data_IF_446740674515
#
_entry.id   IF_446740674515
#
_cell.length_a   1.000
_cell.length_b   1.000
_cell.length_c   1.000
_cell.angle_alpha   90.00
_cell.angle_beta   90.00
_cell.angle_gamma   90.00
#
_symmetry.space_group_name_H-M   'P 1'
#
loop_
_entity.id
_entity.type
_entity.pdbx_description
1 polymer ?
#
# COMPACT_ATOMS: atom_id res chain seq x y z
N UNK A 1 -36.90 38.17 18.72
CA UNK A 1 -35.85 37.95 17.78
C UNK A 1 -35.35 37.00 18.12
N UNK A 2 -34.60 36.61 19.49
CA UNK A 2 -34.02 35.54 19.81
C UNK A 2 -34.46 34.07 19.29
N UNK A 3 -35.52 33.90 19.79
CA UNK A 3 -36.56 32.38 19.31
C UNK A 3 -36.59 31.67 17.80
N UNK A 4 -36.94 32.67 17.00
CA UNK A 4 -36.56 32.57 15.65
C UNK A 4 -35.42 32.27 15.00
N UNK A 5 -34.53 32.80 15.13
CA UNK A 5 -33.10 32.62 14.70
C UNK A 5 -32.41 31.20 15.30
N UNK A 6 -32.95 30.36 16.46
CA UNK A 6 -32.65 29.66 17.17
C UNK A 6 -33.26 28.16 16.05
N UNK A 7 -34.37 28.37 16.15
CA UNK A 7 -35.58 27.42 15.09
C UNK A 7 -34.77 27.24 13.95
N UNK A 8 -34.89 28.63 12.96
CA UNK A 8 -33.96 28.29 11.70
C UNK A 8 -32.55 27.65 12.04
N UNK A 9 -31.71 28.40 12.65
CA UNK A 9 -30.71 27.12 12.93
C UNK A 9 -30.70 25.49 13.29
N UNK A 10 -31.66 24.97 14.45
CA UNK A 10 -32.07 23.70 14.33
C UNK A 10 -32.50 22.96 12.65
N UNK A 11 -33.38 23.60 12.25
CA UNK A 11 -33.87 23.22 10.65
C UNK A 11 -32.94 22.76 9.73
N UNK A 12 -31.61 23.86 9.89
CA UNK A 12 -30.59 23.66 9.08
C UNK A 12 -30.25 22.79 9.77
N UNK A 13 -29.48 23.01 10.76
CA UNK A 13 -28.86 21.87 11.45
C UNK A 13 -29.05 19.66 10.94
N UNK A 14 -30.93 19.83 11.25
CA UNK A 14 -31.55 18.81 10.98
C UNK A 14 -31.36 18.24 9.38
N UNK A 15 -31.64 19.49 8.06
CA UNK A 15 -31.50 18.98 6.87
C UNK A 15 -30.15 18.81 6.27
N UNK A 16 -29.00 19.69 6.81
CA UNK A 16 -27.74 18.89 6.64
C UNK A 16 -27.48 17.43 7.02
N UNK A 17 -28.13 16.98 8.00
CA UNK A 17 -27.79 15.61 9.00
C UNK A 17 -29.09 14.54 7.83
N UNK A 18 -29.67 14.98 7.80
CA UNK A 18 -30.55 14.01 6.67
C UNK A 18 -30.15 14.09 5.92
N UNK A 19 -29.41 15.18 4.49
CA UNK A 19 -28.62 15.22 3.31
C UNK A 19 -27.48 14.29 3.28
N UNK A 20 -26.82 14.12 4.52
CA UNK A 20 -25.91 13.73 4.72
C UNK A 20 -25.79 12.09 4.90
N UNK A 21 -26.89 11.89 5.65
CA UNK A 21 -27.77 10.35 5.59
C UNK A 21 -28.04 9.89 4.43
N UNK A 22 -28.63 10.27 3.48
CA UNK A 22 -28.95 10.27 2.11
C UNK A 22 -27.80 9.62 1.07
N UNK A 23 -26.97 10.91 0.93
CA UNK A 23 -25.89 10.58 -0.25
C UNK A 23 -25.15 9.27 0.40
N UNK A 24 -24.90 9.20 1.64
CA UNK A 24 -23.65 8.23 2.35
C UNK A 24 -24.36 6.70 2.06
N UNK A 25 -25.87 6.93 2.30
CA UNK A 25 -26.65 5.30 2.03
C UNK A 25 -26.51 5.52 0.72
N UNK A 26 -26.60 6.35 -0.18
CA UNK A 26 -26.16 5.85 -1.87
C UNK A 26 -24.88 5.45 -1.91
N UNK A 27 -23.92 6.04 -1.37
CA UNK A 27 -22.41 5.94 -1.50
C UNK A 27 -22.16 4.30 -1.01
N UNK A 28 -22.88 3.82 -0.09
CA UNK A 28 -22.64 2.71 0.39
C UNK A 28 -23.59 1.53 -0.29
N UNK A 29 -24.54 1.92 -1.11
CA UNK A 29 -25.10 0.76 -1.75
C UNK A 29 -24.10 0.84 -3.41
N UNK A 30 -23.97 1.67 -3.64
CA UNK A 30 -22.79 1.97 -4.85
C UNK A 30 -21.30 0.96 -4.56
N UNK A 31 -21.12 1.29 -3.63
CA UNK A 31 -19.89 0.77 -3.42
C UNK A 31 -20.08 -0.76 -3.04
N UNK A 32 -20.85 -1.20 -2.33
CA UNK A 32 -21.34 -2.84 -2.43
C UNK A 32 -21.68 -3.26 -4.02
N UNK A 33 -22.24 -2.64 -4.37
CA UNK A 33 -22.39 -3.12 -5.90
C UNK A 33 -20.88 -3.17 -6.43
N UNK A 34 -19.90 -2.29 -6.17
CA UNK A 34 -18.67 -2.18 -7.56
C UNK A 34 -18.07 -3.42 -6.04
N UNK A 35 -18.27 -3.74 -5.20
CA UNK A 35 -17.46 -4.90 -4.70
C UNK A 35 -18.16 -6.21 -4.36
N UNK A 36 -19.66 -6.42 -5.53
CA UNK A 36 -19.74 -7.48 -5.70
C UNK A 36 -20.08 -7.67 -6.70
N UNK A 37 -19.66 -7.02 -8.38
CA UNK A 37 -19.01 -7.00 -8.85
C UNK A 37 -17.21 -7.44 -9.21
N UNK A 38 -16.60 -7.10 -8.38
CA UNK A 38 -15.39 -7.69 -8.16
C UNK A 38 -15.21 -9.19 -7.73
N UNK A 39 -16.41 -8.82 -6.61
CA UNK A 39 -16.09 -10.52 -5.57
C UNK A 39 -16.98 -11.79 -7.24
N UNK A 40 -17.57 -11.43 -7.47
CA UNK A 40 -18.22 -11.96 -8.99
C UNK A 40 -16.74 -12.41 -10.15
N UNK A 41 -15.77 -11.69 -10.09
CA UNK A 41 -15.03 -11.67 -11.05
C UNK A 41 -15.83 -10.68 -12.69
N UNK A 42 -16.82 -9.97 -12.76
CA UNK A 42 -17.83 -9.25 -13.58
C UNK A 42 -16.98 -7.59 -13.50
N UNK A 43 -15.50 -7.77 -13.75
CA UNK A 43 -14.72 -6.81 -14.02
C UNK A 43 -15.22 -5.43 -15.13
N UNK A 44 -15.09 -6.00 -15.96
CA UNK A 44 -16.49 -4.94 -17.11
C UNK A 44 -16.85 -3.97 -16.35
N UNK A 45 -17.76 -4.76 -15.38
CA UNK A 45 -18.84 -3.71 -14.64
C UNK A 45 -18.07 -2.80 -13.83
N UNK A 46 -17.13 -3.74 -13.23
CA UNK A 46 -16.84 -2.87 -11.33
C UNK A 46 -15.47 -1.54 -12.24
N UNK A 47 -14.95 -1.40 -13.15
CA UNK A 47 -14.13 -0.52 -13.88
C UNK A 47 -15.39 0.63 -14.24
N UNK A 48 -16.23 0.38 -13.93
CA UNK A 48 -17.16 1.71 -14.72
C UNK A 48 -17.57 2.36 -12.93
N UNK A 49 -16.95 1.78 -12.00
CA UNK A 49 -17.02 2.54 -10.29
C UNK A 49 -15.81 3.22 -10.07
N UNK A 50 -14.93 2.87 -10.78
CA UNK A 50 -13.57 3.54 -10.72
C UNK A 50 -13.46 4.85 -10.72
N UNK A 51 -12.55 5.66 -10.26
CA UNK A 51 -12.40 7.04 -10.50
C UNK A 51 -10.97 6.91 -11.47
N UNK A 52 -11.02 8.28 -12.74
CA UNK A 52 -10.33 8.19 -13.50
C UNK A 52 -9.04 7.88 -13.95
N UNK A 53 -8.37 8.20 -12.87
CA UNK A 53 -7.02 8.02 -12.89
C UNK A 53 -6.40 6.91 -12.65
N UNK A 54 -7.50 5.78 -11.85
CA UNK A 54 -7.09 4.51 -11.85
C UNK A 54 -7.27 3.59 -13.48
N UNK A 55 -7.71 4.43 -14.52
CA UNK A 55 -7.56 3.74 -15.62
C UNK A 55 -6.70 4.92 -16.73
N UNK A 56 -5.83 5.88 -15.89
CA UNK A 56 -4.82 6.73 -16.52
C UNK A 56 -5.63 7.58 -17.36
N UNK A 57 -6.70 8.31 -17.04
CA UNK A 57 -7.83 9.38 -17.63
C UNK A 57 -7.78 9.21 -18.97
N UNK A 58 -7.75 7.96 -19.41
CA UNK A 58 -8.56 7.51 -20.99
C UNK A 58 -9.05 6.03 -20.91
N UNK A 59 -10.89 6.50 -21.20
CA UNK A 59 -11.81 6.08 -20.96
C UNK A 59 -11.61 4.62 -21.84
N UNK A 60 -11.00 4.65 -22.76
CA UNK A 60 -10.48 3.68 -23.18
C UNK A 60 -9.66 2.22 -22.77
N UNK A 61 -8.80 2.76 -21.65
CA UNK A 61 -8.18 1.81 -20.93
C UNK A 61 -9.24 1.03 -19.98
N UNK A 62 -10.09 1.29 -19.98
CA UNK A 62 -11.10 0.61 -18.89
C UNK A 62 -11.48 -1.05 -19.28
N UNK A 63 -11.23 -1.48 -20.96
CA UNK A 63 -11.71 -2.62 -21.16
C UNK A 63 -10.18 -3.58 -21.20
N UNK A 64 -8.99 -2.71 -21.00
CA UNK A 64 -7.56 -3.49 -20.75
C UNK A 64 -7.35 -3.91 -19.85
N UNK A 65 -8.09 -2.61 -18.43
CA UNK A 65 -7.84 -2.90 -16.76
C UNK A 65 -8.16 -3.95 -16.63
N UNK A 66 -10.16 -4.22 -16.90
CA UNK A 66 -10.90 -5.13 -16.59
C UNK A 66 -10.53 -6.76 -17.42
N UNK A 67 -9.43 -6.25 -18.52
CA UNK A 67 -9.22 -7.82 -18.60
C UNK A 67 -7.98 -8.23 -17.89
N UNK A 68 -7.42 -7.08 -17.76
CA UNK A 68 -5.85 -7.50 -16.52
C UNK A 68 -6.28 -7.75 -15.13
N UNK A 69 -6.98 -7.27 -14.81
CA UNK A 69 -7.59 -7.71 -13.12
C UNK A 69 -8.61 -9.07 -13.36
N UNK A 70 -9.04 -9.32 -14.75
CA UNK A 70 -9.46 -10.32 -14.84
C UNK A 70 -8.99 -12.04 -14.78
N UNK A 71 -6.99 -11.83 -15.62
CA UNK A 71 -6.54 -12.56 -15.64
C UNK A 71 -5.67 -12.62 -14.17
N UNK A 72 -5.36 -11.47 -13.39
CA UNK A 72 -4.75 -11.01 -12.45
C UNK A 72 -5.53 -12.22 -11.06
N UNK A 73 -6.66 -12.11 -11.05
CA UNK A 73 -7.59 -12.69 -9.90
C UNK A 73 -8.36 -13.99 -10.27
N UNK A 74 -7.90 -14.87 -11.72
CA UNK A 74 -7.97 -15.80 -12.09
C UNK A 74 -8.41 -17.07 -11.11
N UNK A 75 -8.93 -17.80 -10.49
CA UNK A 75 -9.11 -18.62 -9.42
C UNK A 75 -9.23 -17.92 -8.09
N UNK A 76 -9.25 -16.96 -7.92
CA UNK A 76 -9.06 -15.96 -6.68
C UNK A 76 -10.32 -15.99 -6.24
N UNK A 77 -10.59 -16.53 -5.08
CA UNK A 77 -11.82 -16.39 -3.92
C UNK A 77 -11.52 -15.82 -2.98
N UNK A 78 -11.13 -14.72 -2.82
CA UNK A 78 -10.74 -13.55 -1.50
C UNK A 78 -12.26 -12.80 -2.14
N UNK A 79 -12.98 -12.45 -0.91
CA UNK A 79 -14.16 -11.57 -1.04
C UNK A 79 -13.59 -10.43 -0.77
N UNK A 80 -14.54 -8.84 -1.00
CA UNK A 80 -14.65 -7.88 -0.44
C UNK A 80 -15.86 -7.44 0.44
N UNK A 81 -15.83 -6.96 1.45
CA UNK A 81 -17.15 -6.68 2.55
C UNK A 81 -16.76 -5.28 2.64
N UNK A 82 -18.24 -4.54 2.17
CA UNK A 82 -18.24 -2.84 2.58
C UNK A 82 -18.65 -3.14 3.56
N UNK A 83 -18.00 -2.51 4.80
CA UNK A 83 -18.45 -2.30 6.48
C UNK A 83 -19.09 -1.25 6.54
N UNK A 84 -18.42 0.07 6.68
CA UNK A 84 -19.48 0.81 7.02
C UNK A 84 -18.58 2.64 6.30
N UNK A 85 -19.23 3.65 6.42
CA UNK A 85 -18.89 5.07 6.52
C UNK A 85 -17.70 5.38 7.28
N UNK A 86 -16.38 5.63 7.02
CA UNK A 86 -15.90 6.03 8.16
C UNK A 86 -15.79 7.52 8.33
N UNK A 87 -15.69 8.46 6.85
CA UNK A 87 -16.04 10.22 6.92
C UNK A 87 -16.87 9.99 6.32
N UNK A 88 -17.63 11.49 5.74
CA UNK A 88 -17.96 11.59 4.27
C UNK A 88 -18.08 13.63 4.73
N UNK A 89 -17.87 13.93 3.65
CA UNK A 89 -18.11 15.79 3.74
C UNK A 89 -18.45 15.95 2.20
N UNK A 90 -19.14 17.77 2.44
CA UNK A 90 -19.67 17.84 1.18
C UNK A 90 -18.49 19.39 1.11
N UNK A 91 -17.57 19.28 -0.21
CA UNK A 91 -16.27 20.16 -0.22
C UNK A 91 -17.18 20.55 -1.62
N UNK A 92 -17.28 22.29 -1.37
CA UNK A 92 -18.38 22.74 -2.77
C UNK A 92 -19.12 21.81 -3.16
N UNK A 93 -19.06 21.85 -4.13
CA UNK A 93 -20.17 20.77 -5.26
C UNK A 93 -19.94 19.66 -5.16
N UNK A 94 -18.71 18.75 -4.70
CA UNK A 94 -18.25 17.68 -4.63
C UNK A 94 -18.59 17.11 -3.22
N UNK A 95 -19.56 15.83 -3.22
CA UNK A 95 -19.12 15.22 -2.17
C UNK A 95 -18.44 14.11 -2.13
N UNK A 96 -17.62 13.77 -1.15
CA UNK A 96 -16.43 13.20 -0.47
C UNK A 96 -16.56 11.88 0.38
N UNK A 97 -16.47 10.74 0.25
CA UNK A 97 -16.53 9.40 1.32
C UNK A 97 -15.50 8.70 1.55
N UNK A 98 -15.21 8.47 2.79
CA UNK A 98 -14.00 7.03 3.54
C UNK A 98 -14.93 6.40 3.67
N UNK A 99 -14.68 4.66 2.99
CA UNK A 99 -15.56 3.99 3.41
C UNK A 99 -14.60 2.64 3.67
N UNK A 100 -14.52 2.05 4.98
CA UNK A 100 -14.01 1.24 5.75
C UNK A 100 -14.49 -0.62 4.83
N UNK A 101 -13.89 -1.17 4.33
CA UNK A 101 -13.74 -2.43 3.22
C UNK A 101 -13.21 -3.24 4.52
N UNK A 102 -13.63 -4.62 4.21
CA UNK A 102 -12.47 -5.95 4.91
C UNK A 102 -12.36 -7.11 3.59
N UNK A 103 -11.20 -7.48 3.45
CA UNK A 103 -10.92 -8.32 2.53
C UNK A 103 -10.66 -9.63 2.89
N UNK A 104 -11.03 -10.59 3.55
CA UNK A 104 -10.61 -11.68 4.72
C UNK A 104 -10.42 -11.00 5.92
N UNK A 105 -9.50 -11.38 6.60
CA UNK A 105 -9.07 -10.52 7.99
C UNK A 105 -9.11 -9.18 7.97
N UNK A 106 -8.33 -8.38 6.90
CA UNK A 106 -7.61 -7.21 6.52
C UNK A 106 -8.69 -6.00 6.55
N UNK A 107 -8.43 -5.31 6.93
CA UNK A 107 -9.48 -3.92 6.62
C UNK A 107 -8.58 -2.72 5.92
N UNK A 108 -9.41 -2.38 4.71
CA UNK A 108 -9.27 -1.50 3.61
C UNK A 108 -9.96 -0.38 3.78
N UNK A 109 -9.42 0.78 2.87
CA UNK A 109 -10.54 2.37 3.00
C UNK A 109 -10.34 2.29 1.51
N UNK A 110 -11.94 2.40 0.94
CA UNK A 110 -11.73 2.80 -0.52
C UNK A 110 -12.54 4.41 -0.50
N UNK A 111 -11.68 5.40 -1.25
CA UNK A 111 -12.46 6.55 -1.48
C UNK A 111 -13.09 7.05 -2.18
N UNK A 112 -14.54 7.82 -2.16
CA UNK A 112 -15.35 7.94 -3.15
C UNK A 112 -15.82 9.11 -3.54
N UNK A 113 -16.43 9.47 -4.19
CA UNK A 113 -16.45 10.86 -4.94
C UNK A 113 -17.65 11.09 -5.93
N UNK A 114 -18.27 11.95 -5.30
CA UNK A 114 -19.47 12.25 -6.61
C UNK A 114 -19.58 13.80 -6.95
N UNK A 115 -19.68 13.83 -8.08
CA UNK A 115 -19.97 15.28 -9.01
C UNK A 115 -21.40 15.65 -9.09
N UNK A 116 -22.29 15.21 -8.91
CA UNK A 116 -24.10 15.53 -8.31
C UNK A 116 -24.93 14.86 -8.13
N UNK A 117 -24.21 15.76 -6.81
CA UNK A 117 -24.91 16.02 -5.20
C UNK A 117 -25.28 14.33 -4.28
N UNK A 118 -24.20 13.18 -4.84
CA UNK A 118 -24.44 11.87 -4.21
C UNK A 118 -25.29 11.20 -5.18
N UNK A 119 -25.76 11.40 -6.49
CA UNK A 119 -26.03 10.53 -7.09
C UNK A 119 -25.42 9.23 -7.49
N UNK A 120 -24.61 9.89 -8.13
CA UNK A 120 -23.48 8.45 -8.80
C UNK A 120 -22.20 9.24 -7.85
N UNK A 121 -21.60 7.75 -7.68
CA UNK A 121 -20.20 7.77 -6.91
C UNK A 121 -19.23 7.08 -7.92
N UNK A 122 -17.79 7.29 -8.00
CA UNK A 122 -16.89 6.81 -8.24
C UNK A 122 -15.69 6.56 -7.01
N UNK A 123 -15.26 5.40 -7.21
CA UNK A 123 -14.11 5.09 -6.07
C UNK A 123 -12.67 5.13 -6.49
N UNK A 124 -12.33 4.68 -5.74
CA UNK A 124 -10.75 4.22 -5.97
C UNK A 124 -10.29 3.16 -5.81
N UNK A 125 -9.51 2.75 -6.95
CA UNK A 125 -9.19 0.85 -6.58
C UNK A 125 -8.08 0.78 -5.46
N UNK A 126 -8.33 0.35 -4.74
CA UNK A 126 -7.63 0.26 -3.26
C UNK A 126 -7.40 -0.79 -2.86
N UNK A 127 -6.66 -1.72 -3.94
CA UNK A 127 -6.21 -3.13 -3.74
C UNK A 127 -5.31 -3.41 -3.18
N UNK A 128 -4.63 -2.04 -2.43
CA UNK A 128 -3.25 -1.95 -1.80
C UNK A 128 -3.83 -1.05 -0.35
N UNK A 129 -4.12 -1.52 0.68
CA UNK A 129 -3.92 -1.64 2.30
C UNK A 129 -4.01 0.06 2.48
N UNK A 130 -4.00 1.00 1.95
CA UNK A 130 -3.77 2.17 2.49
C UNK A 130 -3.74 3.52 1.73
N UNK A 131 -5.09 4.38 1.85
CA UNK A 131 -5.14 5.26 0.97
C UNK A 131 -3.72 6.30 1.41
N UNK A 132 -3.04 6.41 0.73
CA UNK A 132 -1.89 7.53 0.56
C UNK A 132 -2.42 8.60 0.42
N UNK A 133 -2.65 9.73 1.61
CA UNK A 133 -3.44 10.91 0.85
C UNK A 133 -3.05 11.87 -0.01
N UNK A 134 -1.99 12.17 0.00
CA UNK A 134 -0.89 12.52 -1.01
C UNK A 134 -0.80 12.39 -2.49
N UNK A 135 -1.03 10.99 -2.41
CA UNK A 135 -0.79 10.29 -3.63
C UNK A 135 -2.40 10.77 -4.19
N UNK A 136 -3.42 10.70 -3.22
CA UNK A 136 -4.98 11.20 -4.08
C UNK A 136 -5.02 12.54 -3.87
N UNK A 137 -4.13 12.90 -3.16
CA UNK A 137 -3.94 14.97 -3.33
C UNK A 137 -3.64 15.24 -5.05
N UNK A 138 -2.27 14.40 -4.89
CA UNK A 138 -2.10 14.61 -6.60
C UNK A 138 -2.93 14.29 -7.73
N UNK A 139 -3.67 13.58 -7.28
CA UNK A 139 -4.57 12.74 -8.41
C UNK A 139 -6.53 13.64 -8.13
N UNK A 140 -6.87 13.75 -7.20
CA UNK A 140 -7.79 14.54 -6.21
C UNK A 140 -7.19 16.24 -5.91
N UNK A 141 -7.29 16.93 -6.96
CA UNK A 141 -6.65 18.35 -5.85
C UNK A 141 -7.61 18.67 -5.28
N UNK A 142 -8.90 18.45 -5.32
CA UNK A 142 -10.01 18.93 -4.27
C UNK A 142 -10.58 17.99 -3.30
N UNK A 143 -9.84 16.96 -3.08
CA UNK A 143 -9.60 16.07 -1.43
C UNK A 143 -9.42 17.35 -0.46
N UNK A 144 -10.63 16.99 0.29
CA UNK A 144 -10.51 18.01 1.58
C UNK A 144 -9.54 17.06 2.29
N UNK A 145 -8.85 17.44 3.15
CA UNK A 145 -7.43 18.09 3.86
C UNK A 145 -8.20 17.36 5.37
N UNK A 146 -9.31 17.05 5.33
CA UNK A 146 -9.84 17.00 6.90
C UNK A 146 -10.09 15.21 6.43
N UNK A 147 -9.63 14.54 5.76
CA UNK A 147 -9.12 12.96 5.35
C UNK A 147 -7.74 12.70 6.21
N UNK A 148 -7.23 14.01 5.85
CA UNK A 148 -5.59 13.15 6.23
C UNK A 148 -5.33 12.96 7.26
N UNK A 149 -5.85 13.34 8.81
CA UNK A 149 -6.00 12.91 9.75
C UNK A 149 -6.91 11.30 10.51
N UNK A 150 -7.55 10.80 9.10
CA UNK A 150 -7.88 9.82 9.47
C UNK A 150 -7.52 8.53 8.70
N UNK A 151 -6.50 8.96 8.19
CA UNK A 151 -5.51 7.99 7.41
C UNK A 151 -4.55 7.81 8.67
N UNK A 152 -4.97 6.75 9.07
CA UNK A 152 -3.86 5.77 10.33
C UNK A 152 -3.18 6.97 11.13
N UNK A 153 -2.93 6.75 12.17
CA UNK A 153 -2.11 7.70 12.92
C UNK A 153 -0.73 7.36 13.09
N UNK A 154 -0.81 5.73 12.48
CA UNK A 154 0.57 5.32 12.03
C UNK A 154 0.91 5.35 10.52
N UNK A 155 -0.04 5.92 9.78
CA UNK A 155 0.60 6.84 8.70
C UNK A 155 1.34 8.00 8.52
N UNK A 156 1.37 8.62 9.44
CA UNK A 156 1.89 9.79 9.93
C UNK A 156 3.41 9.67 10.01
N UNK A 157 3.61 8.30 10.47
CA UNK A 157 5.37 7.47 10.72
C UNK A 157 5.58 7.08 9.80
N UNK A 158 5.44 7.40 8.51
CA UNK A 158 5.82 6.53 7.34
C UNK A 158 7.59 6.41 7.60
N UNK A 159 8.06 5.61 7.81
CA UNK A 159 9.40 5.11 7.85
C UNK A 159 10.11 6.04 6.49
N UNK A 160 10.11 6.97 6.49
CA UNK A 160 11.03 8.04 4.82
C UNK A 160 12.30 7.33 5.24
N UNK A 161 12.44 6.25 4.23
CA UNK A 161 14.44 5.92 4.26
C UNK A 161 14.47 6.97 3.71
N UNK A 162 15.07 8.35 4.59
CA UNK A 162 15.57 9.58 3.68
C UNK A 162 17.23 9.08 4.19
N UNK A 163 17.99 9.05 3.06
CA UNK A 163 19.97 9.33 3.31
C UNK A 163 20.25 9.90 4.78
N UNK A 164 20.86 9.49 5.09
CA UNK A 164 21.29 10.39 6.72
C UNK A 164 20.59 10.06 7.61
N UNK A 165 19.31 9.70 7.47
CA UNK A 165 18.03 9.34 8.78
C UNK A 165 18.46 8.01 9.53
N UNK A 166 18.06 8.20 10.90
CA UNK A 166 18.00 6.86 11.31
C UNK A 166 16.71 6.16 11.09
N UNK A 167 17.02 4.49 10.86
CA UNK A 167 15.59 3.40 10.31
C UNK A 167 14.85 2.97 11.66
N UNK A 168 14.03 3.42 11.62
CA UNK A 168 12.36 2.91 12.88
C UNK A 168 13.04 1.65 13.17
N UNK A 169 12.78 1.86 14.66
CA UNK A 169 13.04 0.30 15.08
C UNK A 169 12.42 -0.53 14.27
N UNK A 170 13.01 -2.11 14.19
CA UNK A 170 11.47 -3.07 13.35
C UNK A 170 12.20 -4.49 14.29
N UNK A 171 11.03 -5.02 14.23
CA UNK A 171 11.22 -6.57 14.64
C UNK A 171 10.46 -7.51 13.32
N UNK A 172 11.47 -8.16 13.02
CA UNK A 172 11.16 -9.76 12.24
C UNK A 172 11.03 -10.94 12.78
N UNK A 173 10.30 -12.05 12.33
CA UNK A 173 10.52 -13.44 12.32
C UNK A 173 10.63 -13.80 11.05
N UNK A 174 12.04 -14.76 11.00
CA UNK A 174 12.14 -14.90 8.98
C UNK A 174 11.62 -16.47 9.42
N UNK A 175 11.61 -17.06 8.23
CA UNK A 175 10.75 -18.27 7.83
C UNK A 175 11.66 -19.39 8.39
N UNK A 176 12.32 -19.62 9.19
CA UNK A 176 12.83 -20.46 10.29
C UNK A 176 12.60 -20.02 11.64
N UNK A 177 12.19 -18.98 11.84
CA UNK A 177 11.35 -18.74 12.70
C UNK A 177 12.59 -18.00 13.99
N UNK A 178 14.14 -17.67 13.13
CA UNK A 178 15.01 -16.39 13.99
C UNK A 178 14.10 -15.12 14.22
N UNK A 179 14.50 -14.69 15.12
CA UNK A 179 13.88 -13.58 15.36
C UNK A 179 15.17 -12.26 14.93
N UNK A 180 14.79 -11.17 13.99
CA UNK A 180 15.82 -10.00 13.77
C UNK A 180 15.34 -8.85 14.12
N UNK A 181 15.64 -8.00 15.29
CA UNK A 181 15.40 -6.38 15.43
C UNK A 181 16.35 -5.71 15.45
N UNK A 182 16.12 -4.64 15.16
CA UNK A 182 17.26 -3.52 15.00
C UNK A 182 18.35 -3.38 15.82
N UNK A 183 17.54 -3.05 17.42
CA UNK A 183 18.44 -3.71 18.50
C UNK A 183 19.77 -4.83 18.46
N UNK A 184 18.92 -5.92 18.40
CA UNK A 184 19.90 -7.59 17.79
C UNK A 184 20.92 -6.78 17.05
N UNK A 185 20.39 -6.01 16.16
CA UNK A 185 21.55 -6.01 14.59
C UNK A 185 22.52 -4.53 14.78
N UNK A 186 22.17 -3.50 15.49
CA UNK A 186 23.14 -2.63 16.33
C UNK A 186 25.09 -2.97 16.44
N UNK A 187 25.56 -1.99 15.27
CA UNK A 187 26.90 -2.67 14.95
C UNK A 187 26.95 -3.38 13.58
N UNK A 188 25.87 -3.78 13.17
CA UNK A 188 26.47 -4.51 12.11
C UNK A 188 25.60 -3.48 10.62
N UNK A 189 26.24 -3.67 9.56
CA UNK A 189 25.37 -2.96 8.21
C UNK A 189 24.57 -4.10 7.90
N UNK A 190 23.01 -3.49 7.65
CA UNK A 190 22.13 -3.95 7.50
C UNK A 190 21.61 -3.82 5.88
N UNK A 191 21.22 -4.96 5.14
CA UNK A 191 20.81 -4.82 3.34
C UNK A 191 19.25 -5.14 3.63
N UNK A 192 18.19 -4.17 3.42
CA UNK A 192 17.29 -5.04 3.23
C UNK A 192 16.50 -4.53 1.92
N UNK A 193 16.00 -6.24 1.20
CA UNK A 193 15.81 -6.45 0.20
C UNK A 193 14.13 -6.24 -0.17
N UNK A 194 13.03 -5.57 -0.11
CA UNK A 194 11.89 -5.34 -0.04
C UNK A 194 11.18 -5.99 -1.62
N UNK A 195 9.83 -7.00 -1.45
CA UNK A 195 10.17 -7.85 -2.78
C UNK A 195 8.93 -8.43 -2.42
N UNK A 196 8.18 -9.62 -3.31
CA UNK A 196 7.21 -10.28 -3.69
C UNK A 196 7.31 -11.33 -4.66
N UNK A 197 7.04 -12.52 -4.28
CA UNK A 197 6.31 -13.63 -5.19
C UNK A 197 5.99 -12.69 -7.17
N UNK A 198 5.09 -11.89 -6.96
CA UNK A 198 4.37 -11.45 -8.30
C UNK A 198 5.61 -10.69 -8.82
N UNK A 199 6.49 -10.00 -8.26
CA UNK A 199 7.57 -9.30 -8.78
C UNK A 199 8.28 -9.72 -9.70
N UNK A 200 8.26 -9.72 -11.12
CA UNK A 200 9.49 -10.65 -11.90
C UNK A 200 10.82 -10.32 -11.70
N UNK A 201 10.77 -8.42 -12.03
CA UNK A 201 12.92 -8.10 -11.67
C UNK A 201 13.04 -8.57 -10.50
N UNK A 202 12.19 -8.24 -9.23
CA UNK A 202 12.81 -9.35 -7.89
C UNK A 202 13.41 -10.44 -8.26
N UNK A 203 12.77 -11.54 -9.13
CA UNK A 203 13.34 -13.07 -9.04
C UNK A 203 14.38 -12.91 -10.10
N UNK A 204 14.11 -11.93 -10.75
CA UNK A 204 15.36 -12.13 -11.49
C UNK A 204 16.74 -11.67 -11.30
N UNK A 205 17.02 -10.64 -10.20
CA UNK A 205 18.21 -10.00 -9.59
C UNK A 205 18.70 -11.15 -8.17
N UNK A 206 17.75 -11.88 -8.20
CA UNK A 206 18.18 -12.86 -7.12
C UNK A 206 19.55 -13.51 -6.88
N UNK A 207 19.77 -14.00 -8.38
CA UNK A 207 21.23 -14.87 -8.36
C UNK A 207 22.67 -13.61 -8.32
N UNK A 208 22.34 -12.58 -8.76
CA UNK A 208 23.13 -11.48 -8.50
C UNK A 208 23.18 -11.12 -7.18
N UNK A 209 22.29 -10.98 -6.31
CA UNK A 209 22.27 -10.95 -5.00
C UNK A 209 22.98 -12.10 -4.02
N UNK A 210 22.34 -12.95 -4.53
CA UNK A 210 23.21 -14.08 -3.23
C UNK A 210 24.51 -14.11 -3.74
N UNK A 211 25.43 -13.53 -5.21
CA UNK A 211 27.01 -13.34 -5.46
C UNK A 211 27.33 -12.34 -4.56
N UNK A 212 26.53 -10.93 -4.30
CA UNK A 212 26.65 -10.19 -3.35
C UNK A 212 26.87 -10.60 -1.92
N UNK A 213 26.04 -11.89 -1.58
CA UNK A 213 26.09 -12.12 -0.11
C UNK A 213 27.35 -13.01 0.08
N UNK A 214 27.72 -13.81 -0.94
CA UNK A 214 28.64 -14.66 -0.85
C UNK A 214 30.04 -13.70 -0.75
N UNK A 215 30.04 -12.75 -1.79
CA UNK A 215 31.55 -11.81 -1.34
C UNK A 215 31.48 -11.20 0.07
N UNK A 216 30.37 -11.18 0.35
CA UNK A 216 30.42 -10.43 1.67
C UNK A 216 30.55 -11.49 3.14
N UNK A 217 30.74 -12.88 3.17
CA UNK A 217 30.95 -13.51 3.48
C UNK A 217 32.06 -13.42 5.03
N UNK A 218 31.97 -13.95 6.22
CA UNK A 218 32.43 -13.27 7.36
C UNK A 218 32.58 -11.99 7.79
N UNK A 219 31.97 -11.21 7.26
CA UNK A 219 31.92 -9.56 6.95
C UNK A 219 30.56 -9.44 7.98
N UNK A 220 30.87 -8.21 9.10
CA UNK A 220 29.67 -7.36 9.65
C UNK A 220 28.45 -7.02 8.93
N UNK A 221 27.76 -7.79 7.90
CA UNK A 221 26.58 -7.57 7.27
C UNK A 221 25.57 -8.69 7.54
N UNK A 222 24.29 -7.68 7.29
CA UNK A 222 22.69 -8.52 7.37
C UNK A 222 22.04 -8.75 6.28
N UNK A 223 22.06 -9.57 5.61
CA UNK A 223 21.19 -9.30 4.78
C UNK A 223 19.65 -9.86 5.06
N UNK A 224 18.85 -9.25 4.77
CA UNK A 224 17.43 -9.31 5.22
C UNK A 224 16.49 -9.03 3.98
N UNK A 225 15.54 -10.15 3.34
CA UNK A 225 14.72 -9.78 2.45
C UNK A 225 12.82 -9.63 2.79
N UNK A 226 12.33 -8.09 3.07
CA UNK A 226 10.64 -8.48 3.37
C UNK A 226 10.34 -9.24 2.32
N UNK A 227 9.47 -9.85 2.12
CA UNK A 227 8.26 -10.36 1.27
C UNK A 227 7.18 -9.88 1.61
N UNK A 228 6.48 -9.10 0.89
CA UNK A 228 5.70 -8.45 0.93
C UNK A 228 4.50 -9.52 0.44
N UNK A 229 3.49 -9.20 0.98
CA UNK A 229 1.73 -10.19 0.68
C UNK A 229 2.24 -11.54 0.05
N UNK A 230 3.53 -12.13 0.65
CA UNK A 230 3.73 -13.63 0.35
C UNK A 230 3.19 -14.46 1.69
N UNK A 231 3.24 -15.56 1.30
CA UNK A 231 2.84 -16.29 2.49
C UNK A 231 4.13 -17.58 2.57
N UNK A 232 5.12 -17.96 3.62
CA UNK A 232 5.67 -18.67 4.23
C UNK A 232 6.05 -19.91 3.12
N UNK A 233 4.95 -20.42 3.00
CA UNK A 233 4.35 -22.00 2.47
C UNK A 233 4.80 -21.46 0.96
N UNK A 234 4.47 -20.83 0.35
CA UNK A 234 4.87 -20.40 -1.18
C UNK A 234 5.99 -20.48 -1.38
N UNK A 235 6.53 -19.17 -0.71
CA UNK A 235 8.01 -19.03 -0.81
C UNK A 235 8.69 -20.49 -0.78
N UNK A 236 8.58 -21.28 0.31
CA UNK A 236 9.54 -22.51 0.98
C UNK A 236 8.93 -23.61 -0.89
N UNK A 237 7.69 -23.99 -0.74
CA UNK A 237 7.09 -24.76 -1.82
C UNK A 237 7.45 -24.52 -2.73
N UNK A 238 7.17 -23.35 -3.39
CA UNK A 238 7.11 -22.96 -4.90
C UNK A 238 8.27 -21.84 -4.94
N UNK A 239 8.67 -21.33 -4.31
CA UNK A 239 9.86 -20.37 -4.78
C UNK A 239 11.03 -20.74 -5.12
N UNK A 240 11.66 -21.10 -3.51
CA UNK A 240 13.12 -21.72 -3.22
C UNK A 240 13.61 -22.79 -4.35
N UNK A 241 13.05 -23.51 -4.16
CA UNK A 241 13.25 -24.87 -5.59
C UNK A 241 13.41 -24.30 -6.39
N UNK A 242 13.00 -23.32 -7.28
CA UNK A 242 13.24 -23.07 -8.56
C UNK A 242 14.61 -21.24 -8.61
N UNK A 243 13.96 -20.66 -7.41
CA UNK A 243 15.05 -19.42 -7.23
C UNK A 243 15.83 -19.71 -6.12
N UNK A 244 17.22 -20.20 -5.58
CA UNK A 244 17.41 -19.78 -4.74
C UNK A 244 17.89 -18.89 -4.07
N UNK A 245 17.80 -18.18 -2.53
CA UNK A 245 17.66 -16.70 -2.20
C UNK A 245 18.81 -17.16 -0.88
N UNK A 246 19.82 -16.16 -0.85
CA UNK A 246 20.77 -16.16 0.25
C UNK A 246 20.33 -15.47 1.58
N UNK A 247 19.35 -14.42 1.40
CA UNK A 247 18.86 -13.29 1.97
C UNK A 247 18.26 -14.12 3.19
N UNK A 248 18.31 -13.45 4.73
CA UNK A 248 16.83 -14.21 5.40
C UNK A 248 15.78 -13.05 5.55
N UNK A 249 15.03 -14.15 4.71
CA UNK A 249 13.59 -14.31 4.21
C UNK A 249 12.41 -14.12 5.56
N UNK A 250 11.61 -13.06 5.19
CA UNK A 250 10.98 -12.74 6.21
C UNK A 250 9.94 -11.82 5.80
N UNK A 251 8.40 -12.41 6.27
CA UNK A 251 7.12 -12.44 5.35
C UNK A 251 6.83 -11.64 6.38
N UNK A 252 5.97 -10.43 5.63
CA UNK A 252 5.29 -9.24 6.20
C UNK A 252 4.31 -9.36 5.42
N UNK A 253 3.24 -8.39 6.26
CA UNK A 253 1.55 -8.79 5.78
C UNK A 253 1.82 -7.18 4.78
N UNK A 254 2.48 -6.69 5.32
CA UNK A 254 2.12 -4.88 4.38
C UNK A 254 3.49 -4.19 4.50
N UNK A 255 3.78 -3.44 3.02
CA UNK A 255 4.99 -2.53 3.32
C UNK A 255 5.16 -1.22 3.73
N UNK A 256 3.84 -0.46 4.20
CA UNK A 256 3.17 0.91 4.15
C UNK A 256 4.24 1.11 5.81
N UNK A 257 4.45 0.37 6.76
CA UNK A 257 4.91 1.07 7.46
C UNK A 257 6.66 0.99 6.97
N UNK A 258 7.25 0.63 6.29
CA UNK A 258 8.48 1.01 5.56
C UNK A 258 8.49 1.67 4.30
N UNK A 259 7.32 2.53 4.31
CA UNK A 259 7.17 3.45 2.84
C UNK A 259 7.81 3.05 1.54
N UNK A 260 7.53 1.43 1.00
CA UNK A 260 8.10 0.97 0.28
C UNK A 260 6.90 1.30 -1.21
N UNK A 261 7.02 1.63 -1.83
CA UNK A 261 5.88 1.97 -3.06
C UNK A 261 6.13 1.31 -4.43
N UNK A 262 7.60 0.99 -4.52
CA UNK A 262 7.61 -0.26 -5.79
C UNK A 262 8.49 -1.18 -5.19
N UNK A 263 8.70 -2.19 -5.71
CA UNK A 263 9.33 -3.47 -5.77
C UNK A 263 10.47 -3.61 -6.99
N UNK A 264 11.90 -4.54 -6.94
CA UNK A 264 12.07 -4.70 -5.19
C UNK A 264 12.91 -2.89 -5.00
N UNK A 265 12.78 -2.70 -3.92
CA UNK A 265 13.13 -1.49 -2.63
C UNK A 265 14.49 -2.03 -2.31
N UNK A 266 15.64 -1.68 -2.32
CA UNK A 266 16.94 -1.54 -1.22
C UNK A 266 17.12 -0.81 -0.60
N UNK A 267 17.57 -0.88 0.63
CA UNK A 267 17.95 0.26 1.82
C UNK A 267 19.12 -0.66 2.37
N UNK A 268 20.26 0.49 2.74
CA UNK A 268 21.53 0.14 3.39
C UNK A 268 21.86 0.93 4.58
N UNK A 269 21.68 0.46 5.72
CA UNK A 269 21.99 1.04 6.77
C UNK A 269 23.15 0.26 7.12
N UNK A 270 23.71 1.64 8.00
CA UNK A 270 25.29 1.68 8.46
C UNK A 270 25.30 1.31 9.80
N UNK A 271 25.94 0.69 10.84
CA UNK A 271 26.33 -0.12 11.97
C UNK A 271 25.98 1.35 13.18
N UNK A 272 25.21 2.67 12.65
CA UNK A 272 24.56 3.61 13.54
C UNK A 272 23.11 3.39 13.14
N UNK A 273 22.63 2.75 12.89
CA UNK A 273 21.33 2.44 11.84
C UNK A 273 21.06 3.81 11.05
N UNK A 274 21.82 4.87 10.62
CA UNK A 274 21.21 5.25 9.94
C UNK A 274 21.07 4.37 7.93
N UNK A 275 20.36 5.25 7.68
CA UNK A 275 19.81 5.36 5.76
C UNK A 275 21.15 5.75 5.30
N UNK A 276 22.14 4.90 4.43
CA UNK A 276 22.90 5.61 3.58
C UNK A 276 22.66 5.33 2.14
N UNK A 277 21.81 4.16 1.70
CA UNK A 277 21.65 3.82 0.43
C UNK A 277 19.85 3.21 0.59
N UNK A 278 19.26 4.27 -0.38
CA UNK A 278 18.00 3.76 -0.90
C UNK A 278 17.88 3.79 -2.54
N UNK A 279 17.66 2.46 -3.20
CA UNK A 279 16.93 3.08 -4.63
C UNK A 279 15.81 2.00 -4.99
N UNK A 280 15.17 1.99 -5.66
CA UNK A 280 13.96 1.18 -6.25
C UNK A 280 13.96 0.80 -7.54
N UNK A 281 13.33 -0.32 -8.02
CA UNK A 281 13.89 -0.92 -9.64
C UNK A 281 15.21 -1.84 -9.27
N UNK A 282 15.11 -2.39 -10.36
CA UNK A 282 16.08 -3.41 -10.58
C UNK A 282 16.97 -3.07 -11.36
N UNK A 283 18.33 -3.11 -11.63
CA UNK A 283 19.25 -2.64 -12.46
C UNK A 283 20.51 -3.46 -11.79
N UNK A 284 21.60 -3.45 -12.71
CA UNK A 284 23.00 -4.43 -12.55
C UNK A 284 23.70 -3.01 -12.04
N UNK A 285 23.67 -1.67 -12.35
CA UNK A 285 24.67 -0.56 -11.52
C UNK A 285 24.47 -0.27 -10.79
N UNK A 286 22.67 -0.44 -10.36
CA UNK A 286 22.12 -0.31 -8.63
C UNK A 286 23.10 -1.77 -7.92
N UNK A 287 23.16 -3.07 -8.87
CA UNK A 287 23.83 -3.76 -7.54
C UNK A 287 25.15 -3.77 -7.20
N UNK A 288 25.73 -3.03 -8.05
CA UNK A 288 27.48 -2.44 -8.47
C UNK A 288 27.40 -1.90 -7.46
N UNK A 289 26.80 -0.43 -7.17
CA UNK A 289 26.69 0.56 -6.72
C UNK A 289 26.58 0.03 -4.94
N UNK A 290 25.66 -1.33 -4.90
CA UNK A 290 25.51 -1.54 -3.43
C UNK A 290 26.56 -2.25 -3.18
N UNK A 291 27.21 -3.45 -3.81
CA UNK A 291 28.51 -3.84 -3.38
C UNK A 291 29.91 -2.80 -3.15
N UNK A 292 29.88 -1.23 -4.02
CA UNK A 292 30.92 -0.72 -3.52
C UNK A 292 30.26 0.59 -2.30
N UNK A 293 29.20 0.22 -1.69
CA UNK A 293 28.64 1.03 -0.62
C UNK A 293 28.95 0.37 0.77
N UNK A 294 29.10 -1.03 0.41
CA UNK A 294 29.23 -2.01 1.65
C UNK A 294 30.50 -2.10 2.02
N UNK A 295 31.23 -2.06 0.56
CA UNK A 295 32.89 -2.39 0.87
C UNK A 295 33.41 -1.36 1.69
N UNK A 296 32.96 -0.32 1.20
CA UNK A 296 33.00 1.49 2.16
C UNK A 296 32.72 1.07 3.42
N UNK A 297 31.85 0.64 3.61
CA UNK A 297 31.11 0.73 5.17
C UNK A 297 31.92 -0.37 5.93
N UNK A 298 32.32 -1.86 5.22
CA UNK A 298 32.97 -2.84 5.95
C UNK A 298 34.34 -2.67 5.95
N UNK A 299 34.93 -1.96 5.49
CA UNK A 299 36.44 -1.70 6.13
C UNK A 299 37.05 -1.49 7.59
#
# INVERSE_FOLDING_TARGET
MKKITTLVFLIFITAIACAQNSFEKTALSQAKEMANYSNSHDFKKYVDYLLPFDYGNNPNNKEKLAEMLKRRYDGDTTTIRVVKTVKSIINKDQYQILILCREQNRDHYIFGISNDKGKNWLFTQTMQTKLNFSSLQENIPTISTSFSSLVDPKFGKRVNYIKGEKIAPFKFTDIQGKILSSDSLKGKVIVLNFWSMSCGPCITEMPELNELVAKMKGKQVVFIAPAVYTSKDDIVKSLLPKHPFSYQIVCIENNDDYNVNSFPTHVIIDQNMNIVYKYDAYSKENTRKMEEILMGLLK
#
